data_IF_796425746162
#
_entry.id   IF_796425746162
#
_cell.length_a   1.000
_cell.length_b   1.000
_cell.length_c   1.000
_cell.angle_alpha   90.00
_cell.angle_beta   90.00
_cell.angle_gamma   90.00
#
_symmetry.space_group_name_H-M   'P 1'
#
loop_
_entity.id
_entity.type
_entity.pdbx_description
1 polymer ?
#
# COMPACT_ATOMS: atom_id res chain seq x y z
N UNK A 1 6.26 -20.35 -11.46
CA UNK A 1 5.49 -20.63 -12.34
C UNK A 1 5.67 -19.89 -13.75
N UNK A 2 5.04 -21.11 -14.47
CA UNK A 2 5.98 -20.36 -16.16
C UNK A 2 4.74 -20.02 -17.08
N UNK A 3 4.48 -19.19 -17.21
CA UNK A 3 3.64 -18.00 -18.27
C UNK A 3 3.45 -18.89 -19.07
N UNK A 4 2.20 -19.82 -19.88
CA UNK A 4 1.68 -20.09 -21.10
C UNK A 4 0.67 -19.19 -21.40
N UNK A 5 0.77 -18.87 -23.23
CA UNK A 5 -0.61 -18.23 -23.57
C UNK A 5 -2.17 -18.80 -23.42
N UNK A 6 -2.11 -19.79 -22.26
CA UNK A 6 -3.39 -20.10 -21.45
C UNK A 6 -4.03 -18.96 -20.47
N UNK A 7 -2.72 -18.36 -20.34
CA UNK A 7 -3.07 -17.53 -19.02
C UNK A 7 -3.69 -16.04 -19.27
N UNK A 8 -4.83 -16.00 -18.78
CA UNK A 8 -5.69 -14.98 -18.80
C UNK A 8 -5.15 -13.61 -18.36
N UNK A 9 -4.15 -12.97 -18.70
CA UNK A 9 -4.02 -11.64 -18.37
C UNK A 9 -5.21 -10.67 -18.12
N UNK A 10 -4.94 -9.52 -16.93
CA UNK A 10 -6.20 -8.69 -16.61
C UNK A 10 -5.56 -7.45 -17.71
N UNK A 11 -6.42 -6.25 -18.26
CA UNK A 11 -6.56 -5.59 -19.12
C UNK A 11 -5.67 -4.54 -17.97
N UNK A 12 -5.08 -3.66 -19.25
CA UNK A 12 -4.15 -2.34 -18.77
C UNK A 12 -5.17 -1.30 -17.87
N UNK A 13 -6.10 -1.42 -18.38
CA UNK A 13 -7.18 -0.41 -17.69
C UNK A 13 -7.52 -0.73 -16.34
N UNK A 14 -7.65 -1.75 -16.34
CA UNK A 14 -7.98 -2.62 -15.16
C UNK A 14 -7.17 -2.75 -14.06
N UNK A 15 -5.96 -2.22 -14.22
CA UNK A 15 -4.60 -2.09 -13.52
C UNK A 15 -4.71 -0.72 -13.38
N UNK A 16 -5.34 0.47 -14.07
CA UNK A 16 -5.08 1.70 -13.80
C UNK A 16 -5.68 2.30 -12.27
N UNK A 17 -4.70 2.29 -11.37
CA UNK A 17 -5.19 3.01 -9.99
C UNK A 17 -4.48 4.28 -9.67
N UNK A 18 -5.00 5.06 -9.04
CA UNK A 18 -4.31 6.39 -8.02
C UNK A 18 -3.00 5.81 -7.19
N UNK A 19 -1.91 6.22 -7.74
CA UNK A 19 -0.55 5.62 -7.00
C UNK A 19 -0.64 6.09 -6.04
N UNK A 20 0.35 5.84 -4.74
CA UNK A 20 0.58 6.45 -3.16
C UNK A 20 2.17 7.14 -3.57
N UNK A 21 2.28 8.38 -4.03
CA UNK A 21 3.17 8.84 -4.14
C UNK A 21 4.03 8.98 -2.90
N UNK A 22 4.07 8.27 -1.87
CA UNK A 22 5.16 8.74 -0.29
C UNK A 22 6.62 7.82 -0.23
N UNK A 23 7.16 7.88 0.48
CA UNK A 23 8.50 7.55 0.87
C UNK A 23 8.22 6.13 2.26
N UNK A 24 8.94 5.33 1.68
CA UNK A 24 8.67 4.50 2.54
C UNK A 24 8.80 4.57 4.00
N UNK A 25 9.52 5.59 4.52
CA UNK A 25 9.15 6.10 5.53
C UNK A 25 8.07 6.34 6.12
N UNK A 26 7.75 7.38 5.14
CA UNK A 26 6.06 7.80 5.77
C UNK A 26 5.33 6.62 5.34
N UNK A 27 5.43 5.70 4.36
CA UNK A 27 4.29 4.51 4.92
C UNK A 27 4.59 3.13 5.84
N UNK A 28 5.56 3.15 6.73
CA UNK A 28 5.85 2.93 7.94
C UNK A 28 5.58 3.37 9.09
N UNK A 29 5.85 4.68 9.03
CA UNK A 29 5.08 5.55 9.78
C UNK A 29 3.91 5.36 10.84
N UNK A 30 3.00 4.77 9.45
CA UNK A 30 1.49 4.27 9.60
C UNK A 30 1.81 2.51 10.99
N UNK A 31 0.76 3.11 11.96
CA UNK A 31 0.62 1.58 12.78
C UNK A 31 -0.69 1.13 11.56
N UNK A 32 -0.29 -0.33 11.68
CA UNK A 32 -0.96 -1.12 10.86
C UNK A 32 -2.58 -1.02 10.64
N UNK A 33 -3.39 -0.27 10.23
CA UNK A 33 -4.76 -0.16 10.48
C UNK A 33 -5.27 -0.34 9.05
N UNK A 34 -4.39 -0.23 7.64
CA UNK A 34 -5.21 -0.56 6.88
C UNK A 34 -4.93 -2.19 6.41
N UNK A 35 -5.25 -2.96 7.29
CA UNK A 35 -5.51 -4.48 7.21
C UNK A 35 -7.04 -4.79 7.02
N UNK A 36 -7.47 -4.14 5.48
CA UNK A 36 -8.80 -4.30 5.81
C UNK A 36 -8.41 -6.15 5.27
N UNK A 37 -9.50 -6.92 6.24
CA UNK A 37 -8.95 -8.75 6.41
C UNK A 37 -9.24 -9.08 5.20
N UNK A 38 -10.08 -8.50 4.40
CA UNK A 38 -10.79 -8.84 3.22
C UNK A 38 -9.55 -9.25 1.86
N UNK A 39 -8.99 -8.31 1.74
CA UNK A 39 -7.58 -8.83 1.11
C UNK A 39 -6.52 -9.39 1.06
N UNK A 40 -6.30 -9.48 2.61
CA UNK A 40 -5.09 -10.45 2.99
C UNK A 40 -6.05 -11.68 3.05
N UNK A 41 -7.05 -12.29 3.19
CA UNK A 41 -8.15 -13.67 3.26
C UNK A 41 -8.12 -13.88 2.06
N UNK A 42 -8.73 -13.03 0.83
CA UNK A 42 -8.91 -13.21 -0.66
C UNK A 42 -7.85 -13.89 -1.08
N UNK A 43 -6.29 -13.20 -0.78
CA UNK A 43 -4.87 -13.80 -1.43
C UNK A 43 -4.47 -14.90 -0.74
N UNK A 44 -4.78 -15.07 0.81
CA UNK A 44 -4.50 -16.87 1.38
C UNK A 44 -5.34 -17.84 1.03
N UNK A 45 -7.03 -17.56 0.05
CA UNK A 45 -7.52 -18.52 -0.13
C UNK A 45 -7.16 -18.73 -1.86
N UNK A 46 -7.70 -17.59 -2.90
CA UNK A 46 -7.20 -18.28 -4.22
C UNK A 46 -5.66 -18.15 -4.49
N UNK A 47 -4.86 -17.65 -3.64
CA UNK A 47 -3.43 -17.68 -4.23
C UNK A 47 -3.21 -17.17 -5.62
N UNK A 48 -4.09 -16.67 -6.18
CA UNK A 48 -4.46 -15.99 -7.46
C UNK A 48 -4.07 -14.24 -7.25
N UNK A 49 -3.57 -13.31 -7.36
CA UNK A 49 -3.31 -11.91 -7.38
C UNK A 49 -4.57 -11.02 -8.34
N UNK A 50 -5.15 -12.04 -9.21
CA UNK A 50 -5.73 -11.33 -10.71
C UNK A 50 -7.70 -11.04 -9.94
N UNK A 51 -7.80 -12.36 -9.25
CA UNK A 51 -8.95 -12.71 -8.19
C UNK A 51 -9.29 -11.23 -7.23
N UNK A 52 -8.19 -10.90 -6.69
CA UNK A 52 -8.06 -9.82 -5.36
C UNK A 52 -8.08 -8.67 -6.26
N UNK A 53 -8.24 -8.12 -7.65
CA UNK A 53 -7.88 -6.86 -7.78
C UNK A 53 -9.09 -5.91 -6.90
N UNK A 54 -10.31 -6.21 -6.94
CA UNK A 54 -11.42 -5.43 -6.39
C UNK A 54 -10.82 -4.86 -5.21
N UNK A 55 -10.15 -5.84 -4.06
CA UNK A 55 -10.03 -5.44 -2.61
C UNK A 55 -8.89 -4.37 -2.42
N UNK A 56 -8.08 -4.98 -3.61
CA UNK A 56 -6.84 -4.23 -3.85
C UNK A 56 -7.06 -2.87 -3.94
N UNK A 57 -7.82 -2.98 -4.93
CA UNK A 57 -8.06 -0.89 -5.44
C UNK A 57 -9.14 -0.22 -4.01
N UNK A 58 -10.21 -1.42 -3.23
CA UNK A 58 -10.38 -0.57 -2.16
C UNK A 58 -9.38 -0.02 -1.28
N UNK A 59 -8.26 -1.19 -1.12
CA UNK A 59 -7.43 -0.96 0.16
C UNK A 59 -6.26 0.80 -0.45
N UNK A 60 -6.25 0.58 -1.34
CA UNK A 60 -5.39 1.42 -2.38
C UNK A 60 -6.06 2.87 -1.81
N UNK A 61 -7.80 3.13 -2.05
CA UNK A 61 -7.95 4.14 -2.11
C UNK A 61 -8.94 4.61 -0.59
N UNK A 62 -8.94 3.57 0.27
CA UNK A 62 -8.62 3.60 2.26
C UNK A 62 -7.12 4.50 2.09
N UNK A 63 -6.35 4.26 1.87
CA UNK A 63 -4.41 4.42 2.14
C UNK A 63 -4.66 5.97 1.68
N UNK A 64 -4.95 6.37 0.62
CA UNK A 64 -5.03 7.68 -0.07
C UNK A 64 -5.98 8.63 0.98
N UNK A 65 -7.39 8.13 1.33
CA UNK A 65 -8.23 9.03 1.98
C UNK A 65 -7.36 9.08 3.33
N UNK A 66 -6.73 8.11 4.05
CA UNK A 66 -6.48 8.35 5.56
C UNK A 66 -4.98 9.28 4.79
N UNK A 67 -4.61 9.14 4.27
CA UNK A 67 -3.62 10.21 3.97
C UNK A 67 -3.81 11.83 3.77
N UNK A 68 -4.53 11.85 3.33
CA UNK A 68 -5.74 12.69 3.09
C UNK A 68 -5.93 13.70 4.34
N UNK A 69 -6.38 13.00 5.28
CA UNK A 69 -7.06 13.04 6.53
C UNK A 69 -5.76 13.85 7.65
N UNK A 70 -4.68 12.44 7.53
CA UNK A 70 -3.50 13.42 8.77
C UNK A 70 -2.59 14.36 8.02
N UNK A 71 -2.27 14.63 6.22
CA UNK A 71 -2.23 16.14 6.19
C UNK A 71 -2.88 17.40 6.18
N UNK A 72 -4.48 17.45 6.45
CA UNK A 72 -5.23 17.66 7.20
C UNK A 72 -5.29 18.30 8.32
N UNK A 73 -4.95 17.27 9.20
CA UNK A 73 -5.13 17.27 10.88
C UNK A 73 -4.11 17.19 11.72
N UNK A 74 -2.33 16.56 11.73
CA UNK A 74 -1.51 16.25 12.12
C UNK A 74 -0.28 16.49 11.41
N UNK A 75 -0.11 17.48 10.42
CA UNK A 75 0.89 17.55 9.25
C UNK A 75 2.02 17.39 9.80
N UNK A 76 2.46 18.40 10.50
CA UNK A 76 3.96 18.85 11.20
C UNK A 76 4.49 17.05 12.20
N UNK A 77 3.45 16.61 13.19
CA UNK A 77 3.78 15.99 14.15
C UNK A 77 4.52 14.98 13.10
N UNK A 78 3.33 14.09 12.15
CA UNK A 78 3.74 13.46 11.21
C UNK A 78 4.72 13.19 10.48
N UNK A 79 5.20 14.85 9.90
CA UNK A 79 6.15 14.73 9.21
C UNK A 79 7.75 14.55 10.14
N UNK A 80 7.69 14.79 11.26
CA UNK A 80 8.78 15.08 12.27
C UNK A 80 8.54 13.47 13.02
N UNK A 81 7.81 12.44 13.06
CA UNK A 81 7.79 11.45 13.13
C UNK A 81 8.94 10.56 11.90
N UNK A 82 8.13 10.96 10.70
CA UNK A 82 8.53 10.11 9.61
C UNK A 82 9.96 10.38 9.45
N UNK A 83 10.66 11.84 9.41
CA UNK A 83 12.06 12.08 9.34
C UNK A 83 12.82 11.44 10.33
N UNK A 84 12.26 11.59 11.61
CA UNK A 84 12.89 10.38 12.50
C UNK A 84 13.01 8.94 12.34
N UNK A 85 12.29 8.86 11.70
CA UNK A 85 12.26 7.30 11.37
C UNK A 85 13.30 6.86 10.32
N UNK A 86 13.17 7.79 8.74
CA UNK A 86 14.00 7.56 7.99
C UNK A 86 15.66 7.73 8.42
N UNK A 87 15.70 8.60 9.42
CA UNK A 87 17.28 9.04 10.44
C UNK A 87 17.62 7.78 11.11
N UNK A 88 16.75 7.04 11.48
CA UNK A 88 16.59 5.76 12.50
C UNK A 88 17.70 4.70 12.04
N UNK A 89 18.53 4.19 12.60
CA UNK A 89 19.30 3.10 11.97
C UNK A 89 18.92 1.83 12.85
N UNK A 90 18.30 0.72 11.51
CA UNK A 90 18.15 -0.58 11.79
C UNK A 90 17.52 -1.22 10.28
N UNK A 91 16.97 -0.17 9.80
CA UNK A 91 17.02 -1.35 8.40
C UNK A 91 16.29 -0.19 7.70
N UNK A 92 16.66 0.95 7.89
CA UNK A 92 16.21 2.60 7.19
C UNK A 92 17.99 2.98 7.23
N UNK A 93 18.58 2.62 6.81
CA UNK A 93 19.86 2.38 6.94
C UNK A 93 20.39 3.57 5.78
N UNK A 94 21.06 4.89 6.92
CA UNK A 94 22.09 5.43 6.03
C UNK A 94 22.96 5.63 6.13
N UNK A 95 24.09 5.28 5.56
CA UNK A 95 26.14 4.69 4.87
C UNK A 95 26.06 6.15 4.73
#
# INVERSE_FOLDING_TARGET
MVITNEVKLPTEEELTVQELNLSTAALRAEPFIWEKPEFMLCRKELDDPRACLNEGKAVTSCALNFFRKVKRSCYEEFMQYATCLDKSSGTMSFN
#
